data_IF_136773332535
#
_entry.id   IF_136773332535
#
_cell.length_a   1.000
_cell.length_b   1.000
_cell.length_c   1.000
_cell.angle_alpha   90.00
_cell.angle_beta   90.00
_cell.angle_gamma   90.00
#
_symmetry.space_group_name_H-M   'P 1'
#
loop_
_entity.id
_entity.type
_entity.pdbx_description
1 polymer ?
#
# COMPACT_ATOMS: atom_id res chain seq x y z
N UNK A 1 -3.94 21.54 1.32
CA UNK A 1 -2.65 21.12 0.41
C UNK A 1 -2.58 19.39 0.04
N UNK A 2 -3.29 18.59 0.97
CA UNK A 2 -2.97 16.91 1.01
C UNK A 2 -3.75 16.79 -0.77
N UNK A 3 -4.94 17.37 -0.67
CA UNK A 3 -5.43 16.97 -2.51
C UNK A 3 -4.73 16.97 -3.38
N UNK A 4 -3.73 18.10 -3.53
CA UNK A 4 -2.79 18.30 -4.89
C UNK A 4 -2.29 17.40 -4.63
N UNK A 5 -1.37 16.75 -3.56
CA UNK A 5 -0.36 15.60 -3.80
C UNK A 5 -1.06 14.03 -3.64
N UNK A 6 -2.07 13.94 -3.89
CA UNK A 6 -2.81 12.72 -4.40
C UNK A 6 -3.31 12.65 -5.95
N UNK A 7 -3.72 13.90 -6.17
CA UNK A 7 -3.79 14.21 -7.98
C UNK A 7 -2.78 12.72 -8.88
N UNK A 8 -1.52 12.96 -8.93
CA UNK A 8 -0.64 12.31 -9.78
C UNK A 8 -1.09 10.64 -9.86
N UNK A 9 -1.74 10.57 -8.70
CA UNK A 9 -2.26 9.35 -8.21
C UNK A 9 -3.31 8.82 -8.95
N UNK A 10 -4.30 9.33 -8.54
CA UNK A 10 -5.35 9.25 -9.47
C UNK A 10 -5.53 9.28 -11.26
N UNK A 11 -4.91 10.45 -11.43
CA UNK A 11 -4.52 10.57 -12.97
C UNK A 11 -3.66 9.12 -13.57
N UNK A 12 -2.67 9.05 -12.45
CA UNK A 12 -2.11 7.24 -13.23
C UNK A 12 -2.73 5.94 -13.05
N UNK A 13 -4.25 5.98 -12.29
CA UNK A 13 -4.67 5.19 -11.75
C UNK A 13 -5.62 5.17 -13.02
N UNK A 14 -6.52 6.43 -13.41
CA UNK A 14 -7.55 6.50 -14.53
C UNK A 14 -6.47 6.26 -16.17
N UNK A 15 -5.15 6.66 -15.99
CA UNK A 15 -4.97 6.33 -17.57
C UNK A 15 -4.22 5.05 -17.67
N UNK A 16 -3.90 4.27 -16.26
CA UNK A 16 -3.38 2.55 -16.62
C UNK A 16 -4.51 1.52 -16.80
N UNK A 17 -5.72 2.01 -16.22
CA UNK A 17 -6.93 1.03 -16.06
C UNK A 17 -7.42 0.32 -17.43
N UNK A 18 -7.64 1.17 -18.13
CA UNK A 18 -7.57 0.31 -19.53
C UNK A 18 -6.74 -0.65 -20.21
N UNK A 19 -5.72 -0.21 -20.11
CA UNK A 19 -4.82 -1.36 -20.29
C UNK A 19 -4.72 -2.89 -19.60
N UNK A 20 -5.75 -2.75 -18.24
CA UNK A 20 -5.62 -4.02 -17.50
C UNK A 20 -6.20 -5.53 -18.37
N UNK A 21 -7.21 -5.42 -19.01
CA UNK A 21 -7.62 -6.58 -20.18
C UNK A 21 -7.05 -6.56 -21.43
N UNK A 22 -6.64 -5.45 -21.51
CA UNK A 22 -5.93 -6.12 -23.00
C UNK A 22 -4.47 -6.45 -22.84
N UNK A 23 -3.57 -6.45 -21.72
CA UNK A 23 -2.87 -7.17 -20.82
C UNK A 23 -3.13 -8.54 -20.54
N UNK A 24 -3.93 -8.64 -19.96
CA UNK A 24 -4.17 -10.04 -19.31
C UNK A 24 -5.02 -10.80 -20.99
N UNK A 25 -5.57 -10.59 -21.70
CA UNK A 25 -5.76 -11.14 -23.32
C UNK A 25 -4.59 -11.28 -23.23
N UNK A 26 -3.85 -10.72 -23.70
CA UNK A 26 -1.92 -11.10 -24.18
C UNK A 26 -1.30 -12.18 -23.40
N UNK A 27 -1.20 -11.60 -22.14
CA UNK A 27 -0.32 -12.26 -21.35
C UNK A 27 -0.49 -12.96 -20.65
N UNK A 28 -1.77 -13.12 -20.45
CA UNK A 28 -2.33 -13.85 -19.53
C UNK A 28 -2.87 -13.73 -18.20
N UNK A 29 -3.16 -14.14 -17.02
CA UNK A 29 -3.80 -13.26 -15.70
C UNK A 29 -2.28 -13.69 -14.84
N UNK A 30 -2.06 -14.67 -14.41
CA UNK A 30 -0.82 -15.12 -13.57
C UNK A 30 0.16 -14.11 -14.01
N UNK A 31 0.77 -13.56 -15.37
CA UNK A 31 1.93 -12.61 -15.94
C UNK A 31 1.50 -11.75 -15.28
N UNK A 32 0.16 -10.85 -16.13
CA UNK A 32 -0.31 -9.79 -15.36
C UNK A 32 -0.15 -9.36 -14.28
N UNK A 33 -0.97 -10.15 -13.60
CA UNK A 33 -1.05 -10.23 -11.88
C UNK A 33 0.11 -10.13 -10.86
N UNK A 34 0.81 -10.66 -11.51
CA UNK A 34 2.56 -11.23 -10.96
C UNK A 34 3.21 -9.49 -10.94
N UNK A 35 3.19 -9.19 -12.38
CA UNK A 35 4.00 -8.34 -12.51
C UNK A 35 3.92 -7.05 -12.17
N UNK A 36 2.28 -6.80 -12.12
CA UNK A 36 1.21 -5.56 -11.25
C UNK A 36 1.53 -5.51 -9.90
N UNK A 37 2.01 -6.64 -9.36
CA UNK A 37 2.59 -6.88 -7.86
C UNK A 37 3.83 -6.52 -7.45
N UNK A 38 4.69 -6.84 -8.05
CA UNK A 38 6.27 -6.85 -8.65
C UNK A 38 6.28 -5.18 -8.78
N UNK A 39 5.97 -4.59 -9.83
CA UNK A 39 5.89 -2.73 -9.48
C UNK A 39 5.40 -2.26 -8.81
N UNK A 40 4.29 -2.88 -8.25
CA UNK A 40 3.74 -1.93 -6.92
C UNK A 40 4.98 -1.66 -5.65
N UNK A 41 5.19 -3.16 -5.51
CA UNK A 41 6.47 -3.57 -4.58
C UNK A 41 7.91 -2.64 -4.59
N UNK A 42 8.15 -2.83 -5.65
CA UNK A 42 9.07 -1.60 -6.11
C UNK A 42 8.99 -0.34 -6.35
N UNK A 43 7.43 0.09 -6.59
CA UNK A 43 7.08 1.78 -6.29
C UNK A 43 7.11 1.99 -5.09
N UNK A 44 7.00 0.94 -3.97
CA UNK A 44 7.04 1.52 -2.78
C UNK A 44 8.10 1.26 -2.34
N UNK A 45 9.18 0.21 -2.51
CA UNK A 45 10.85 0.16 -2.16
C UNK A 45 11.21 2.05 -2.63
N UNK A 46 10.93 2.13 -3.64
CA UNK A 46 11.54 3.51 -4.10
C UNK A 46 11.11 4.49 -3.04
N UNK A 47 9.85 4.88 -2.69
CA UNK A 47 9.32 6.10 -1.93
C UNK A 47 9.91 5.93 -0.42
N UNK A 48 10.30 4.28 -0.01
CA UNK A 48 11.37 4.33 1.50
C UNK A 48 12.74 4.85 1.14
N UNK A 49 13.21 5.17 0.05
CA UNK A 49 14.71 5.86 -0.85
C UNK A 49 14.34 7.23 -0.16
N UNK A 50 13.46 7.57 -0.22
CA UNK A 50 13.49 9.63 -0.30
C UNK A 50 13.42 10.08 0.77
N UNK A 51 14.89 10.81 0.78
CA UNK A 51 14.94 11.76 2.07
C UNK A 51 13.84 13.20 2.17
N UNK A 52 14.04 14.00 3.13
CA UNK A 52 13.10 15.50 3.09
C UNK A 52 14.73 16.34 1.94
N UNK A 53 15.20 15.91 1.63
CA UNK A 53 16.08 16.88 0.42
C UNK A 53 15.99 16.15 -0.86
N UNK A 54 14.71 15.36 -1.03
CA UNK A 54 14.52 14.67 -2.62
C UNK A 54 13.94 15.73 -3.43
N UNK A 55 13.93 16.09 -4.75
CA UNK A 55 13.24 16.34 -5.74
C UNK A 55 11.65 15.71 -5.45
N UNK A 56 10.90 16.63 -5.72
CA UNK A 56 9.01 16.17 -5.99
C UNK A 56 8.84 14.80 -6.76
N UNK A 57 9.77 14.73 -8.17
CA UNK A 57 9.75 13.95 -9.69
C UNK A 57 9.52 12.56 -8.68
N UNK A 58 10.65 12.20 -8.29
CA UNK A 58 10.48 10.87 -7.65
C UNK A 58 9.53 10.10 -7.18
N UNK A 59 9.13 11.31 -6.24
CA UNK A 59 8.09 11.03 -5.14
C UNK A 59 6.88 10.88 -6.21
N UNK A 60 6.63 11.65 -7.59
CA UNK A 60 5.35 11.46 -8.16
C UNK A 60 5.90 9.71 -8.84
N UNK A 61 6.99 9.66 -9.30
CA UNK A 61 7.26 8.55 -10.00
C UNK A 61 6.69 7.29 -9.37
N UNK A 62 6.89 7.44 -7.87
CA UNK A 62 6.64 6.24 -7.22
C UNK A 62 5.55 6.21 -7.01
N UNK A 63 4.53 7.37 -7.08
CA UNK A 63 3.56 7.23 -6.28
C UNK A 63 2.57 6.81 -7.80
N UNK A 64 3.13 7.39 -9.23
CA UNK A 64 2.39 6.99 -10.24
C UNK A 64 2.52 5.54 -10.37
N UNK A 65 3.92 4.62 -10.09
CA UNK A 65 4.00 3.45 -10.24
C UNK A 65 3.14 2.41 -9.44
N UNK A 66 3.15 2.70 -8.34
CA UNK A 66 2.45 2.20 -7.10
C UNK A 66 0.76 2.56 -7.39
N UNK A 67 0.04 3.48 -8.00
CA UNK A 67 -1.07 3.54 -8.82
C UNK A 67 -1.52 2.09 -9.77
N UNK A 68 -0.53 2.93 -10.59
CA UNK A 68 -0.11 1.46 -11.91
C UNK A 68 -0.13 0.26 -11.29
N UNK A 69 0.41 -0.29 -10.46
CA UNK A 69 0.24 -1.78 -10.03
C UNK A 69 -1.34 -1.56 -9.56
N UNK A 70 -1.73 -1.01 -8.65
CA UNK A 70 -3.22 -1.03 -8.27
C UNK A 70 -4.18 -1.37 -9.17
N UNK A 71 -4.28 -0.52 -10.22
CA UNK A 71 -5.35 -0.50 -11.55
C UNK A 71 -4.64 -2.05 -12.00
N UNK A 72 -3.76 -2.44 -12.30
CA UNK A 72 -3.24 -3.55 -13.23
C UNK A 72 -3.70 -5.29 -12.03
N UNK A 73 -4.12 -4.60 -10.99
CA UNK A 73 -4.22 -6.65 -10.08
C UNK A 73 -5.88 -5.97 -10.21
N UNK A 74 -6.61 -4.87 -9.84
CA UNK A 74 -8.03 -5.44 -8.83
C UNK A 74 -8.40 -5.64 -9.92
N UNK A 75 -8.67 -5.13 -11.29
CA UNK A 75 -10.22 -5.22 -11.73
C UNK A 75 -9.89 -6.76 -12.45
N UNK A 76 -8.96 -7.19 -12.84
CA UNK A 76 -8.67 -8.59 -13.40
C UNK A 76 -8.68 -10.24 -12.37
N UNK A 77 -8.14 -9.54 -11.26
CA UNK A 77 -8.35 -10.24 -9.99
C UNK A 77 -9.88 -10.44 -9.92
N UNK A 78 -10.60 -9.74 -9.85
CA UNK A 78 -11.88 -9.76 -8.88
C UNK A 78 -12.66 -10.78 -10.70
N UNK A 79 -12.44 -9.75 -11.37
CA UNK A 79 -13.47 -10.74 -12.53
C UNK A 79 -12.59 -12.24 -12.76
N UNK A 80 -11.74 -12.57 -12.58
CA UNK A 80 -11.20 -13.76 -12.55
C UNK A 80 -11.64 -14.77 -11.26
N UNK A 81 -12.14 -13.89 -10.52
CA UNK A 81 -12.93 -14.80 -8.94
C UNK A 81 -14.27 -14.92 -9.50
N UNK A 82 -14.91 -13.92 -9.88
CA UNK A 82 -16.82 -14.06 -10.07
C UNK A 82 -16.45 -15.13 -11.57
N UNK A 83 -15.56 -14.97 -12.60
CA UNK A 83 -15.73 -15.90 -13.35
C UNK A 83 -15.54 -17.47 -13.13
N UNK A 84 -15.06 -17.78 -11.78
CA UNK A 84 -14.55 -18.87 -11.42
C UNK A 84 -15.59 -19.68 -11.36
N UNK A 85 -16.96 -19.37 -11.42
CA UNK A 85 -18.28 -20.18 -10.90
C UNK A 85 -18.86 -19.97 -12.47
N UNK A 86 -19.83 -20.83 -12.64
CA UNK A 86 -20.83 -21.17 -13.38
C UNK A 86 -21.87 -19.71 -13.54
N UNK A 87 -22.53 -19.09 -14.29
CA UNK A 87 -23.31 -17.95 -14.03
C UNK A 87 -24.29 -17.72 -12.89
N UNK A 88 -25.12 -19.03 -13.34
CA UNK A 88 -26.21 -19.27 -12.23
C UNK A 88 -25.23 -18.91 -10.71
N UNK A 89 -24.08 -18.79 -10.30
CA UNK A 89 -22.96 -18.77 -8.76
C UNK A 89 -22.38 -17.67 -9.16
N UNK A 90 -22.46 -17.00 -9.73
CA UNK A 90 -21.99 -16.08 -10.10
C UNK A 90 -21.78 -14.90 -8.52
N UNK A 91 -23.29 -14.67 -8.45
CA UNK A 91 -23.73 -13.77 -7.22
C UNK A 91 -22.62 -14.42 -5.71
N UNK A 92 -22.61 -15.88 -5.81
CA UNK A 92 -21.98 -16.27 -4.35
C UNK A 92 -20.42 -16.01 -4.89
N UNK A 93 -20.04 -15.79 -5.93
CA UNK A 93 -18.53 -15.55 -5.70
C UNK A 93 -18.43 -13.95 -5.75
N UNK A 94 -19.08 -13.33 -5.66
CA UNK A 94 -18.78 -11.83 -5.88
C UNK A 94 -18.66 -11.43 -4.15
N UNK A 95 -20.15 -12.29 -3.85
CA UNK A 95 -20.27 -11.75 -2.27
C UNK A 95 -19.00 -12.53 -1.33
N UNK A 96 -18.55 -13.56 -1.75
CA UNK A 96 -17.19 -14.45 -1.10
C UNK A 96 -16.02 -13.59 -1.38
N UNK A 97 -15.87 -13.14 -2.74
CA UNK A 97 -14.83 -11.45 -3.10
C UNK A 97 -15.33 -10.64 -2.08
N UNK A 98 -16.13 -9.80 -2.12
CA UNK A 98 -16.44 -9.10 -1.07
C UNK A 98 -15.93 -8.78 0.37
N UNK A 99 -16.82 -9.77 0.96
CA UNK A 99 -16.33 -10.40 2.18
C UNK A 99 -14.53 -10.63 2.08
N UNK A 100 -14.01 -11.05 1.25
CA UNK A 100 -12.68 -11.18 1.22
C UNK A 100 -12.29 -9.83 1.26
N UNK A 101 -12.29 -8.98 0.41
CA UNK A 101 -11.78 -7.70 0.64
C UNK A 101 -12.10 -6.85 1.64
N UNK A 102 -13.21 -7.22 2.58
CA UNK A 102 -13.59 -6.11 3.75
C UNK A 102 -12.75 -7.14 4.62
N UNK A 103 -12.50 -8.06 4.92
CA UNK A 103 -11.54 -8.88 5.79
C UNK A 103 -10.15 -8.36 5.51
N UNK A 104 -10.11 -8.64 4.07
CA UNK A 104 -8.62 -8.08 4.07
C UNK A 104 -7.88 -6.60 3.98
N UNK A 105 -9.01 -5.79 3.76
CA UNK A 105 -9.05 -4.53 4.06
C UNK A 105 -8.73 -3.80 5.32
N UNK A 106 -9.40 -4.72 6.58
CA UNK A 106 -9.48 -4.81 7.99
C UNK A 106 -8.10 -4.69 8.46
N UNK A 107 -7.92 -6.00 7.69
CA UNK A 107 -6.10 -6.55 8.43
C UNK A 107 -5.13 -5.63 8.30
N UNK A 108 -5.08 -5.55 6.73
CA UNK A 108 -4.36 -4.27 6.25
C UNK A 108 -3.94 -2.98 6.81
N UNK A 109 -5.34 -2.48 7.27
CA UNK A 109 -5.77 -1.15 8.41
C UNK A 109 -4.69 -1.75 9.21
N UNK A 110 -4.90 -2.61 10.18
CA UNK A 110 -4.26 -3.62 11.21
C UNK A 110 -3.15 -3.54 11.24
N UNK A 111 -2.50 -4.03 10.33
CA UNK A 111 -0.65 -4.53 10.52
C UNK A 111 -0.12 -2.95 9.73
N UNK A 112 -0.43 -1.93 8.88
CA UNK A 112 -0.21 -1.07 8.55
C UNK A 112 0.04 -0.31 9.65
N UNK A 113 -1.11 -0.06 10.26
CA UNK A 113 -1.55 1.11 11.55
C UNK A 113 -0.25 0.45 12.78
N UNK A 114 -0.20 -0.81 12.68
CA UNK A 114 0.35 -1.11 13.97
C UNK A 114 2.09 -1.14 13.36
N UNK A 115 2.26 -1.08 12.33
CA UNK A 115 3.53 -0.94 11.64
C UNK A 115 4.08 0.26 11.84
N UNK A 116 3.17 1.16 11.43
CA UNK A 116 3.52 2.80 11.76
C UNK A 116 3.50 3.02 12.85
N UNK A 117 2.62 2.98 13.61
CA UNK A 117 2.65 3.10 15.41
C UNK A 117 4.04 2.59 16.13
N UNK A 118 4.31 1.45 15.73
CA UNK A 118 6.01 1.03 15.89
C UNK A 118 6.72 1.71 15.44
N UNK A 119 6.91 2.25 14.76
CA UNK A 119 7.87 3.52 13.93
C UNK A 119 7.92 4.28 14.67
N UNK A 120 6.98 5.17 14.55
CA UNK A 120 6.46 6.31 15.41
C UNK A 120 7.23 5.96 16.77
N UNK A 121 6.95 5.67 17.65
CA UNK A 121 6.74 4.98 19.25
C UNK A 121 8.40 5.13 19.38
N UNK A 122 9.20 4.25 18.51
CA UNK A 122 10.55 3.78 18.53
C UNK A 122 11.37 5.15 17.74
N UNK A 123 11.00 5.93 17.29
CA UNK A 123 11.58 6.36 16.68
C UNK A 123 11.89 8.12 17.45
N UNK A 124 10.45 7.86 18.20
CA UNK A 124 10.57 8.95 19.44
C UNK A 124 11.46 8.71 20.31
N UNK A 125 11.51 7.24 20.61
CA UNK A 125 12.04 6.81 21.32
C UNK A 125 14.13 6.98 21.53
N UNK A 126 13.99 6.56 20.13
CA UNK A 126 15.77 7.04 19.73
C UNK A 126 15.86 8.58 19.91
N UNK A 127 14.96 9.73 20.33
CA UNK A 127 15.22 10.50 20.11
C UNK A 127 14.59 11.55 21.85
N UNK A 128 14.94 10.69 22.73
CA UNK A 128 14.47 10.88 23.88
C UNK A 128 15.20 11.90 24.61
N UNK A 129 16.46 11.81 23.88
CA UNK A 129 17.76 13.88 24.28
C UNK A 129 16.73 14.80 24.04
N UNK A 130 15.69 14.64 23.00
CA UNK A 130 15.19 15.88 22.55
C UNK A 130 14.04 15.93 23.21
N UNK A 131 13.33 15.15 23.58
CA UNK A 131 11.72 15.47 24.67
C UNK A 131 12.28 15.75 26.15
N UNK A 132 11.39 16.34 26.83
CA UNK A 132 11.46 16.82 27.87
C UNK A 132 10.96 15.11 28.40
N UNK A 133 11.12 14.27 29.60
CA UNK A 133 10.88 13.21 30.36
C UNK A 133 9.46 13.11 30.60
N UNK A 134 8.59 14.38 31.54
CA UNK A 134 7.47 14.69 31.25
C UNK A 134 6.90 14.93 29.92
N UNK A 135 7.05 15.24 29.00
CA UNK A 135 6.31 15.31 27.67
C UNK A 135 6.37 13.89 26.82
N UNK A 136 7.09 12.79 27.11
CA UNK A 136 7.37 11.36 26.02
C UNK A 136 6.04 10.95 25.66
N UNK A 137 5.14 10.67 27.05
CA UNK A 137 3.77 9.92 27.13
C UNK A 137 2.90 10.95 25.86
N UNK A 138 2.88 11.71 25.97
CA UNK A 138 1.86 13.07 25.21
C UNK A 138 2.55 13.01 23.58
N UNK A 139 3.59 13.17 23.37
CA UNK A 139 4.66 13.08 22.46
C UNK A 139 4.40 11.26 21.57
N UNK A 140 4.62 10.67 22.35
CA UNK A 140 4.62 9.37 22.14
C UNK A 140 2.67 9.29 21.17
N UNK A 141 1.87 9.46 21.51
CA UNK A 141 0.48 9.06 21.40
C UNK A 141 0.31 9.34 20.29
N UNK A 142 0.53 10.66 19.84
CA UNK A 142 0.48 11.13 18.26
C UNK A 142 1.27 12.42 17.66
N UNK A 143 1.15 12.38 16.63
CA UNK A 143 1.85 13.80 15.95
C UNK A 143 1.39 14.67 16.15
N UNK A 144 0.23 14.62 16.45
CA UNK A 144 -1.03 16.31 16.74
C UNK A 144 -0.70 16.65 18.04
N UNK A 145 -0.73 15.65 19.03
CA UNK A 145 -0.47 15.94 20.27
C UNK A 145 1.11 15.89 20.66
N UNK A 146 2.42 15.56 19.96
CA UNK A 146 3.52 16.32 20.23
C UNK A 146 3.87 17.25 19.66
N UNK A 147 2.82 17.93 18.48
CA UNK A 147 2.79 19.17 17.78
C UNK A 147 2.39 20.43 18.98
N UNK A 148 1.36 20.09 19.45
CA UNK A 148 0.77 21.00 20.47
C UNK A 148 1.51 20.80 21.60
N UNK A 149 2.05 19.81 22.24
CA UNK A 149 2.92 19.51 23.21
C UNK A 149 4.43 20.41 23.16
N UNK A 150 5.08 20.55 21.91
CA UNK A 150 6.25 21.64 21.28
C UNK A 150 5.94 23.14 21.69
N UNK A 151 3.98 23.52 20.67
CA UNK A 151 4.15 24.43 20.99
C UNK A 151 3.98 25.18 22.55
N UNK A 152 3.51 24.46 23.33
CA UNK A 152 3.22 24.38 25.09
C UNK A 152 4.37 24.84 24.99
N UNK A 153 5.78 24.11 25.05
CA UNK A 153 7.14 23.94 25.42
C UNK A 153 7.74 25.67 25.20
N UNK A 154 7.61 25.78 23.83
CA UNK A 154 7.81 26.88 23.31
C UNK A 154 9.77 27.25 22.90
N UNK A 155 10.30 27.63 22.24
CA UNK A 155 11.31 28.39 22.28
C UNK A 155 12.35 27.06 21.50
N UNK A 156 13.56 27.14 21.61
CA UNK A 156 14.42 26.25 20.88
C UNK A 156 13.80 24.72 21.30
N UNK A 157 13.60 24.07 22.65
CA UNK A 157 13.37 22.62 23.11
C UNK A 157 11.82 22.65 22.56
N UNK A 158 10.45 23.32 22.08
CA UNK A 158 9.86 23.32 21.31
C UNK A 158 10.43 22.91 19.70
N UNK A 159 10.80 23.63 19.69
CA UNK A 159 11.29 23.24 18.25
C UNK A 159 11.99 22.01 17.98
N UNK A 160 12.96 21.58 18.90
CA UNK A 160 13.54 20.21 18.83
C UNK A 160 12.34 19.08 18.77
N UNK A 161 11.71 18.90 19.55
CA UNK A 161 10.32 17.90 19.84
C UNK A 161 9.35 18.60 19.05
N UNK A 162 9.34 19.45 18.12
CA UNK A 162 8.18 18.70 16.99
C UNK A 162 9.31 17.95 15.76
N UNK A 163 10.69 18.99 15.46
CA UNK A 163 11.58 18.24 14.36
C UNK A 163 11.54 16.53 14.93
N UNK A 164 11.91 16.18 16.16
CA UNK A 164 11.71 14.44 16.47
C UNK A 164 10.39 13.97 15.95
N UNK A 165 9.53 14.48 16.51
CA UNK A 165 8.44 13.51 16.52
C UNK A 165 7.58 13.51 14.88
N UNK A 166 8.34 14.82 13.83
CA UNK A 166 8.03 14.99 12.15
C UNK A 166 8.71 13.60 11.98
N UNK A 167 10.10 13.92 12.14
CA UNK A 167 10.83 12.59 12.12
C UNK A 167 10.31 11.52 12.22
N UNK A 168 9.77 11.21 13.67
CA UNK A 168 9.48 9.57 13.89
C UNK A 168 8.47 9.16 13.02
N UNK A 169 7.75 10.15 12.65
CA UNK A 169 6.54 10.09 11.97
C UNK A 169 6.58 9.86 10.32
N UNK A 170 7.27 10.27 9.56
CA UNK A 170 8.49 9.79 8.52
C UNK A 170 9.15 8.81 9.02
N UNK A 171 9.96 7.79 9.90
CA UNK A 171 9.99 6.54 10.53
C UNK A 171 8.76 5.58 10.60
N UNK A 172 7.83 5.99 10.89
CA UNK A 172 7.02 5.55 11.06
C UNK A 172 5.95 4.59 9.39
N UNK A 173 6.53 6.07 8.50
CA UNK A 173 5.47 5.45 7.45
C UNK A 173 6.24 4.59 6.62
N UNK A 174 7.86 4.66 6.77
CA UNK A 174 8.63 4.26 6.01
C UNK A 174 8.45 2.54 6.70
N UNK A 175 8.47 2.60 7.79
CA UNK A 175 8.38 0.90 7.95
C UNK A 175 6.87 0.58 8.09
N UNK A 176 5.76 1.02 8.09
CA UNK A 176 4.35 0.78 7.19
C UNK A 176 5.02 0.60 5.86
N UNK A 177 5.54 1.34 4.93
CA UNK A 177 5.55 1.06 3.45
C UNK A 177 6.57 -0.09 3.43
N UNK A 178 7.59 -0.30 3.82
CA UNK A 178 8.16 -1.72 4.02
C UNK A 178 7.44 -2.78 4.38
N UNK A 179 6.59 -2.65 5.52
CA UNK A 179 5.62 -4.04 5.75
C UNK A 179 4.88 -4.43 4.46
N UNK A 180 3.95 -2.67 4.07
CA UNK A 180 3.22 -2.87 2.18
C UNK A 180 3.68 -3.83 1.50
N UNK A 181 5.44 -3.04 1.52
CA UNK A 181 5.68 -3.67 0.49
C UNK A 181 6.01 -5.52 0.14
N UNK A 182 6.65 -5.59 1.18
CA UNK A 182 7.03 -7.23 1.51
C UNK A 182 5.13 -8.05 1.89
N UNK A 183 4.16 -7.64 2.06
CA UNK A 183 3.02 -8.15 1.60
C UNK A 183 2.45 -8.39 0.32
N UNK A 184 2.74 -7.97 -0.47
CA UNK A 184 2.64 -7.40 -1.83
C UNK A 184 3.71 -8.36 -2.25
N UNK A 185 4.42 -8.38 -1.99
CA UNK A 185 5.34 -9.46 -3.01
C UNK A 185 5.28 -10.28 -2.56
N UNK A 186 4.75 -10.93 -0.97
CA UNK A 186 5.00 -12.21 -0.70
C UNK A 186 3.55 -12.90 -1.56
N UNK A 187 2.35 -11.70 -1.83
CA UNK A 187 1.45 -12.15 -2.29
C UNK A 187 1.76 -12.63 -3.91
N UNK A 188 2.79 -11.61 -4.55
CA UNK A 188 3.29 -11.86 -6.11
C UNK A 188 3.56 -13.06 -6.40
N UNK A 189 4.61 -13.74 -5.25
CA UNK A 189 5.05 -15.10 -5.08
C UNK A 189 3.56 -16.03 -5.03
N UNK A 190 2.72 -16.04 -4.49
CA UNK A 190 1.79 -16.72 -4.27
C UNK A 190 1.22 -17.11 -5.55
N UNK A 191 0.97 -15.47 -6.26
CA UNK A 191 -0.10 -15.58 -7.57
C UNK A 191 0.74 -16.56 -8.28
N UNK A 192 2.10 -15.99 -8.25
CA UNK A 192 3.30 -16.74 -9.24
C UNK A 192 3.05 -18.00 -9.39
N UNK A 193 2.91 -18.82 -7.65
CA UNK A 193 2.96 -19.67 -7.54
C UNK A 193 1.91 -21.23 -7.70
N UNK A 194 0.83 -19.98 -7.25
CA UNK A 194 -0.47 -20.78 -7.18
C UNK A 194 -1.68 -20.46 -8.49
N UNK A 195 -1.55 -19.33 -8.79
CA UNK A 195 -2.20 -19.33 -9.81
C UNK A 195 -2.25 -19.98 -11.22
N UNK A 196 -3.46 -20.74 -11.90
CA UNK A 196 -3.79 -21.53 -13.53
C UNK A 196 -2.69 -20.69 -13.86
N UNK A 197 -2.41 -21.58 -15.18
CA UNK A 197 -1.54 -20.98 -16.43
C UNK A 197 -2.43 -20.80 -17.15
N UNK A 198 -1.95 -20.21 -18.25
CA UNK A 198 -3.00 -20.26 -19.52
C UNK A 198 -3.25 -21.19 -20.27
N UNK A 199 -2.63 -22.04 -20.26
CA UNK A 199 -3.21 -23.82 -20.90
C UNK A 199 -4.27 -24.12 -20.21
N UNK A 200 -4.14 -24.42 -18.55
CA UNK A 200 -5.22 -24.68 -17.48
C UNK A 200 -6.22 -23.89 -17.79
N UNK A 201 -6.71 -22.80 -17.58
CA UNK A 201 -7.58 -21.88 -18.00
C UNK A 201 -8.50 -21.89 -19.06
N UNK A 202 -7.99 -22.28 -19.84
CA UNK A 202 -8.63 -22.67 -21.26
C UNK A 202 -9.23 -24.26 -21.20
N UNK A 203 -8.39 -24.96 -21.02
CA UNK A 203 -9.23 -26.40 -21.16
C UNK A 203 -10.33 -26.32 -19.62
N UNK A 204 -9.93 -25.87 -18.26
CA UNK A 204 -11.30 -25.45 -17.56
C UNK A 204 -12.54 -24.60 -18.09
N UNK A 205 -12.51 -23.92 -19.02
CA UNK A 205 -13.61 -23.25 -19.89
C UNK A 205 -13.81 -24.15 -20.57
N UNK A 206 -13.44 -25.45 -21.49
CA UNK A 206 -13.43 -26.26 -22.54
C UNK A 206 -14.81 -27.26 -21.52
N UNK A 207 -14.36 -27.50 -20.45
CA UNK A 207 -14.87 -28.43 -19.55
C UNK A 207 -16.18 -27.92 -18.90
N UNK A 208 -16.06 -26.96 -18.81
CA UNK A 208 -17.65 -26.02 -18.50
C UNK A 208 -18.60 -25.97 -19.39
N UNK A 209 -17.84 -25.86 -20.59
CA UNK A 209 -19.38 -26.45 -21.73
C UNK A 209 -19.81 -27.04 -21.93
N UNK A 210 -19.12 -28.61 -21.82
CA UNK A 210 -19.51 -29.61 -21.73
C UNK A 210 -20.39 -29.77 -20.96
#
# INVERSE_FOLDING_TARGET
>A
MAGLSLMPMTVAVAAVSPLAPMLVRRAGLRVVLTAAMVIMAAGMGVLTTLDKNSSYIPVLVGTVVVGAGISLCLAPATDAIVASLPAAKQGVASAVNDVTREVGGALGVAILGSAFNSGYRAGVGDRDDAVPANALGTVRSSLDAALAEAERIGGATGARVADAARTAFADGLDRAMLVAALVVAVGAAAVLLLAPGRAESVRLQEKRRG
#
